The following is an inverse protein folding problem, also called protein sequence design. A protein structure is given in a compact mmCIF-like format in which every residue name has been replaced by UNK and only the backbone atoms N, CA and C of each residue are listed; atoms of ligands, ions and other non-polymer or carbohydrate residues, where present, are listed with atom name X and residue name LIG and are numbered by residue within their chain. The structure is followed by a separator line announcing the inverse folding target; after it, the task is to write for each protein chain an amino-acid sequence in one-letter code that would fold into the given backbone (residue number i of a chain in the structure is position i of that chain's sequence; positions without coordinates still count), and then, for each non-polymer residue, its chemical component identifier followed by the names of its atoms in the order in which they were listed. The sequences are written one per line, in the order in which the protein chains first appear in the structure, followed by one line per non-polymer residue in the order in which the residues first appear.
data_IF_957023938184
#
_entry.id   IF_957023938184
#
_cell.length_a   1.000
_cell.length_b   1.000
_cell.length_c   1.000
_cell.angle_alpha   90.00
_cell.angle_beta   90.00
_cell.angle_gamma   90.00
#
_symmetry.space_group_name_H-M   'P 1'
#
loop_
_entity.id
_entity.type
_entity.pdbx_description
1 polymer ?
#
# COMPACT_ATOMS: atom_id res chain seq x y z
N UNK A 1 -12.86 -9.00 6.82
CA UNK A 1 -12.35 -7.54 6.70
C UNK A 1 -11.10 -7.74 7.36
N UNK A 2 -9.93 -7.51 6.37
CA UNK A 2 -8.62 -7.38 6.60
C UNK A 2 -7.93 -6.10 6.28
N UNK A 3 -7.33 -5.31 8.36
CA UNK A 3 -7.23 -4.02 8.03
C UNK A 3 -6.03 -3.77 8.64
N UNK A 4 -4.81 -3.27 8.04
CA UNK A 4 -4.63 -3.06 6.52
C UNK A 4 -3.43 -3.52 6.55
N UNK A 5 -3.36 -3.79 4.59
CA UNK A 5 -1.78 -4.05 4.42
C UNK A 5 -0.73 -3.14 3.95
N UNK A 6 -1.21 -1.62 3.44
CA UNK A 6 -0.25 -0.87 3.41
C UNK A 6 -0.93 0.45 4.14
N UNK A 7 0.03 1.10 4.93
CA UNK A 7 -0.59 2.36 5.90
C UNK A 7 0.88 3.58 5.92
N UNK A 8 0.67 4.08 5.80
CA UNK A 8 1.72 5.69 6.08
C UNK A 8 1.74 5.77 7.31
N UNK A 9 1.07 5.32 8.62
CA UNK A 9 0.97 5.78 10.22
C UNK A 9 1.55 4.86 10.80
N UNK A 10 1.33 3.43 11.05
CA UNK A 10 2.10 2.07 10.88
C UNK A 10 2.89 1.17 10.57
N UNK A 11 3.44 1.61 9.66
CA UNK A 11 4.43 0.89 9.08
C UNK A 11 5.65 1.31 9.66
N UNK A 12 6.81 0.42 10.17
CA UNK A 12 7.76 0.05 11.01
C UNK A 12 9.17 1.27 9.79
N UNK A 13 9.78 1.81 10.33
CA UNK A 13 10.80 2.22 10.10
C UNK A 13 11.83 1.12 9.36
N UNK A 14 11.89 0.45 9.21
CA UNK A 14 13.24 -0.93 8.68
C UNK A 14 12.96 -1.19 7.40
N UNK A 15 11.46 -0.95 7.28
CA UNK A 15 10.90 -1.50 6.03
C UNK A 15 11.55 -0.29 4.76
N UNK A 16 12.06 0.67 5.41
CA UNK A 16 12.01 1.81 3.93
C UNK A 16 13.77 2.06 3.98
N UNK A 17 14.61 1.35 5.47
CA UNK A 17 15.65 1.69 5.39
C UNK A 17 16.53 0.83 4.29
N UNK A 18 17.92 1.63 3.69
CA UNK A 18 18.86 1.52 2.82
C UNK A 18 18.51 0.38 1.55
N UNK A 19 17.23 0.98 1.24
CA UNK A 19 16.31 0.39 0.10
C UNK A 19 16.54 1.83 -0.39
N UNK A 20 16.94 1.45 -1.89
CA UNK A 20 16.50 1.48 -2.90
C UNK A 20 15.82 0.91 -3.71
N UNK A 21 14.29 1.86 -4.70
CA UNK A 21 13.60 1.29 -5.12
C UNK A 21 13.11 0.11 -5.53
N UNK A 22 14.30 -0.66 -5.45
CA UNK A 22 13.98 -2.06 -5.96
C UNK A 22 13.51 -3.33 -5.01
N UNK A 23 14.52 -3.18 -3.76
CA UNK A 23 14.22 -3.40 -2.20
C UNK A 23 13.03 -3.04 -1.90
N UNK A 24 12.30 -1.72 -1.64
CA UNK A 24 11.43 -1.52 -1.29
C UNK A 24 10.27 -2.07 -1.81
N UNK A 25 10.57 -2.40 -3.41
CA UNK A 25 9.42 -3.00 -3.99
C UNK A 25 9.28 -4.60 -3.21
N UNK A 26 10.53 -4.89 -3.36
CA UNK A 26 10.20 -6.39 -2.66
C UNK A 26 10.12 -6.73 -1.46
N UNK A 27 10.43 -5.90 -0.39
CA UNK A 27 9.45 -5.94 0.67
C UNK A 27 8.28 -5.86 0.73
N UNK A 28 8.03 -5.02 0.18
CA UNK A 28 6.32 -4.78 -0.01
C UNK A 28 5.95 -6.11 -1.24
N UNK A 29 6.19 -6.76 -2.21
CA UNK A 29 5.99 -7.87 -2.67
C UNK A 29 5.65 -9.10 -1.43
N UNK A 30 7.04 -8.63 -0.98
CA UNK A 30 6.90 -10.00 0.16
C UNK A 30 6.18 -9.68 1.39
N UNK A 31 5.72 -9.05 1.90
CA UNK A 31 5.00 -8.46 3.02
C UNK A 31 3.33 -8.91 2.54
N UNK A 32 3.17 -8.31 1.41
CA UNK A 32 1.84 -8.54 0.90
C UNK A 32 1.44 -10.04 0.52
N UNK A 33 2.35 -10.49 -0.24
CA UNK A 33 1.99 -12.09 -0.37
C UNK A 33 1.92 -13.19 0.76
N UNK A 34 3.06 -12.43 2.12
CA UNK A 34 2.79 -13.22 3.13
C UNK A 34 1.62 -13.08 3.92
N UNK A 35 1.19 -11.86 4.43
CA UNK A 35 0.28 -11.67 4.84
C UNK A 35 -1.47 -12.36 4.24
N UNK A 36 -1.54 -11.26 2.77
CA UNK A 36 -2.46 -11.80 2.25
C UNK A 36 -2.91 -13.20 1.76
N UNK A 37 -1.36 -13.65 1.37
CA UNK A 37 -1.32 -15.24 1.18
C UNK A 37 -2.22 -16.03 2.18
N UNK A 38 -1.29 -16.24 3.62
CA UNK A 38 -1.73 -16.82 4.89
C UNK A 38 -3.47 -16.82 5.03
N UNK A 39 -3.73 -15.80 4.70
CA UNK A 39 -5.36 -15.92 5.06
C UNK A 39 -6.11 -16.05 3.52
N UNK A 40 -5.70 -16.46 2.54
CA UNK A 40 -5.98 -16.88 1.04
C UNK A 40 -7.50 -17.39 1.59
N UNK A 41 -8.72 -16.71 1.16
CA UNK A 41 -10.17 -17.48 0.79
C UNK A 41 -10.85 -17.42 2.61
N UNK A 42 -9.58 -17.09 3.83
CA UNK A 42 -10.32 -16.89 4.87
C UNK A 42 -10.95 -15.25 5.16
N UNK A 43 -10.51 -14.70 4.76
CA UNK A 43 -10.94 -13.01 4.51
C UNK A 43 -11.15 -12.66 3.02
N UNK A 44 -12.51 -12.00 3.20
CA UNK A 44 -13.77 -11.85 2.00
C UNK A 44 -13.30 -9.81 1.69
N UNK A 45 -12.43 -9.33 2.14
CA UNK A 45 -12.09 -7.80 1.86
C UNK A 45 -11.04 -7.52 2.73
N UNK A 46 -10.09 -6.67 1.61
CA UNK A 46 -8.75 -5.80 2.22
C UNK A 46 -8.94 -4.69 1.73
N UNK A 47 -8.54 -3.62 2.79
CA UNK A 47 -8.13 -2.44 2.97
C UNK A 47 -6.75 -2.79 2.58
N UNK A 48 -6.01 -2.47 1.06
CA UNK A 48 -4.91 -3.14 0.63
C UNK A 48 -4.38 -1.80 0.80
N UNK A 49 -4.74 -0.09 0.69
CA UNK A 49 -3.84 0.82 0.68
C UNK A 49 -5.11 1.86 1.80
N UNK A 50 -4.36 2.56 3.13
CA UNK A 50 -5.36 2.92 3.96
C UNK A 50 -4.23 4.66 4.02
N UNK A 51 -5.57 5.49 3.41
CA UNK A 51 -4.86 6.85 4.04
C UNK A 51 -3.79 7.77 3.05
N UNK A 52 -4.26 7.18 1.69
CA UNK A 52 -3.03 7.57 0.51
C UNK A 52 -3.53 9.04 0.08
N UNK A 53 -4.39 9.09 0.29
CA UNK A 53 -5.18 11.13 -0.38
C UNK A 53 -4.77 11.67 0.88
N UNK A 54 -4.18 12.80 0.33
CA UNK A 54 -3.35 14.07 1.64
C UNK A 54 -5.08 15.09 1.65
N UNK A 55 -4.92 15.23 3.05
CA UNK A 55 -6.18 16.20 3.34
C UNK A 55 -6.78 17.28 2.60
N UNK A 56 -5.76 17.89 1.86
CA UNK A 56 -5.86 19.03 1.08
C UNK A 56 -4.69 19.01 -0.07
N UNK A 57 -5.41 19.18 -1.22
CA UNK A 57 -4.68 19.58 -2.52
C UNK A 57 -3.90 20.51 -2.40
N UNK A 58 -3.21 20.54 -2.41
CA UNK A 58 -2.14 21.80 -3.41
C UNK A 58 -1.04 21.66 -4.64
N UNK A 59 -0.46 22.31 -5.12
CA UNK A 59 0.15 22.51 -6.40
C UNK A 59 0.54 21.71 -6.47
N UNK A 60 1.27 21.18 -5.65
CA UNK A 60 2.52 20.18 -5.49
C UNK A 60 2.29 18.70 -5.68
N UNK A 61 0.80 18.65 -5.00
CA UNK A 61 0.55 17.09 -4.60
C UNK A 61 -0.88 16.72 -5.66
N UNK A 62 -0.82 17.81 -6.36
CA UNK A 62 -1.63 17.74 -7.89
C UNK A 62 -0.77 17.24 -8.95
N UNK A 63 0.71 17.04 -8.53
CA UNK A 63 1.61 16.73 -9.56
C UNK A 63 1.51 15.42 -9.18
N UNK A 64 1.19 14.56 -8.34
CA UNK A 64 0.94 13.07 -7.79
C UNK A 64 -0.20 12.45 -7.49
N UNK A 65 -0.79 13.07 -8.26
CA UNK A 65 -2.93 12.54 -7.91
C UNK A 65 -3.28 12.79 -6.33
N UNK A 66 -3.40 13.95 -5.94
CA UNK A 66 -3.40 14.26 -4.67
C UNK A 66 -2.69 13.40 -3.26
N UNK A 67 -1.84 12.60 -3.53
CA UNK A 67 -0.97 12.05 -2.91
C UNK A 67 -0.43 12.28 -1.86
N UNK A 68 -0.51 11.18 -0.52
CA UNK A 68 0.24 12.32 0.71
C UNK A 68 1.55 11.73 0.69
N UNK A 69 2.39 12.73 1.03
CA UNK A 69 3.84 12.87 0.84
C UNK A 69 4.43 11.46 2.34
N UNK A 70 4.28 10.06 1.72
CA UNK A 70 4.22 9.33 3.29
C UNK A 70 5.97 8.59 2.40
N UNK A 71 6.15 8.01 3.29
CA UNK A 71 7.84 7.27 3.18
C UNK A 71 7.38 5.80 1.80
N UNK A 72 6.53 5.76 1.86
CA UNK A 72 5.87 5.02 0.83
C UNK A 72 6.00 5.68 -0.85
N UNK A 73 5.35 6.95 -0.84
CA UNK A 73 5.61 8.02 -1.82
C UNK A 73 6.81 8.32 -2.13
N UNK A 74 7.30 8.51 -1.14
CA UNK A 74 8.85 8.96 -1.39
C UNK A 74 9.74 8.01 -1.94
N UNK A 75 9.78 6.77 -1.63
CA UNK A 75 10.68 5.49 -1.72
C UNK A 75 10.16 4.90 -2.77
N UNK A 76 8.80 4.82 -3.44
CA UNK A 76 8.43 3.73 -4.41
C UNK A 76 7.73 4.60 -5.74
N UNK A 77 7.43 5.94 -5.29
CA UNK A 77 6.75 6.77 -6.39
C UNK A 77 4.98 6.56 -5.88
N UNK A 78 4.37 7.47 -6.71
CA UNK A 78 2.95 6.45 -6.86
C UNK A 78 2.31 5.25 -7.29
N UNK A 79 3.05 5.09 -7.81
CA UNK A 79 3.15 3.48 -8.61
C UNK A 79 2.99 2.36 -7.37
N UNK A 80 3.53 2.64 -6.47
CA UNK A 80 3.35 2.12 -5.07
C UNK A 80 1.52 1.33 -4.98
N UNK A 81 0.28 2.17 -4.95
CA UNK A 81 -0.53 1.76 -5.02
C UNK A 81 -0.96 0.60 -6.15
N UNK A 82 -0.94 0.83 -7.29
CA UNK A 82 -0.69 -0.68 -8.12
C UNK A 82 -0.24 -1.87 -7.96
N UNK A 83 1.36 -1.58 -7.47
CA UNK A 83 1.79 -2.78 -6.70
C UNK A 83 1.29 -3.17 -5.14
N UNK A 84 1.06 -2.71 -5.07
CA UNK A 84 0.19 -3.00 -3.60
C UNK A 84 -0.81 -3.41 -4.41
N UNK A 85 -2.12 -3.43 -4.93
CA UNK A 85 -3.04 -3.69 -5.61
C UNK A 85 -2.63 -5.12 -6.47
N UNK A 86 -1.96 -5.04 -7.26
CA UNK A 86 -1.37 -6.34 -8.21
C UNK A 86 -0.92 -7.48 -7.29
N UNK A 87 0.19 -7.26 -6.15
CA UNK A 87 0.36 -8.01 -5.37
C UNK A 87 -0.70 -8.72 -4.36
N UNK A 88 -1.77 -8.09 -3.86
CA UNK A 88 -2.72 -8.52 -3.30
C UNK A 88 -3.83 -9.05 -3.81
N UNK A 89 -3.86 -9.15 -4.96
CA UNK A 89 -4.96 -10.31 -6.18
C UNK A 89 -4.16 -10.79 -6.60
N UNK A 90 -2.95 -10.91 -6.92
CA UNK A 90 -1.76 -12.27 -6.86
C UNK A 90 -1.98 -13.12 -6.02
N UNK A 91 -2.01 -12.65 -4.71
CA UNK A 91 -2.00 -13.55 -2.88
C UNK A 91 -3.58 -13.97 -2.93
N UNK A 92 -4.39 -13.00 -3.45
CA UNK A 92 -5.50 -13.47 -3.48
C UNK A 92 -6.83 -13.39 -4.28
N UNK A 93 -6.77 -13.79 -5.13
CA UNK A 93 -7.33 -13.26 -6.21
C UNK A 93 -9.32 -13.25 -5.99
N UNK A 94 -9.61 -14.30 -4.94
CA UNK A 94 -10.84 -14.08 -4.95
C UNK A 94 -11.36 -12.83 -4.00
N UNK A 95 -10.76 -12.37 -2.56
CA UNK A 95 -10.82 -11.32 -2.31
C UNK A 95 -11.03 -9.66 -2.95
N UNK A 96 -12.19 -9.13 -2.26
CA UNK A 96 -12.32 -7.65 -2.71
C UNK A 96 -11.36 -7.22 -1.98
N UNK A 97 -10.98 -6.35 -3.11
CA UNK A 97 -10.01 -5.16 -2.66
C UNK A 97 -10.17 -4.05 -2.59
N UNK A 98 -10.03 -2.88 -1.50
CA UNK A 98 -10.49 -1.93 -1.33
C UNK A 98 -9.39 -1.01 -1.11
N UNK A 99 -9.48 0.48 -1.53
CA UNK A 99 -8.71 1.44 -1.05
C UNK A 99 -9.40 2.07 0.16
N UNK A 100 -9.32 2.27 1.50
CA UNK A 100 -9.82 2.92 2.23
C UNK A 100 -9.24 4.25 2.65
N UNK A 101 -10.13 5.34 2.67
CA UNK A 101 -9.51 7.15 2.81
C UNK A 101 -10.77 7.80 3.82
N UNK A 102 -10.49 8.66 4.21
CA UNK A 102 -11.51 9.41 5.13
C UNK A 102 -11.65 10.91 4.62
N UNK A 103 -12.34 11.88 5.38
CA UNK A 103 -12.93 12.67 4.60
C UNK A 103 -13.76 12.46 3.05
#
# INVERSE_FOLDING_TARGET
RGHTVVWHAQTPDWFFRDGDKAKVTQRLKDHVHTLVGRYKGKIQSWDVVNEAINDGGNAETETTEALRNSKWMQSLGPEYLTLAFKFAHEADPDATLSHNDYN
#
